data_IF_641358684320
#
_entry.id   IF_641358684320
#
_cell.length_a   1.000
_cell.length_b   1.000
_cell.length_c   1.000
_cell.angle_alpha   90.00
_cell.angle_beta   90.00
_cell.angle_gamma   90.00
#
_symmetry.space_group_name_H-M   'P 1'
#
loop_
_entity.id
_entity.type
_entity.pdbx_description
1 polymer ?
#
# COMPACT_ATOMS: atom_id res chain seq x y z
N UNK A 1 5.72 27.50 24.51
CA UNK A 1 5.69 26.38 24.54
C UNK A 1 5.59 25.64 23.43
N UNK A 2 6.17 24.96 22.80
CA UNK A 2 6.19 24.11 21.56
C UNK A 2 5.88 23.22 21.93
N UNK A 3 4.56 22.19 21.25
CA UNK A 3 4.17 20.96 21.57
C UNK A 3 5.14 20.00 20.12
N UNK A 4 5.78 19.04 20.06
CA UNK A 4 6.49 18.42 19.40
C UNK A 4 5.17 17.59 18.42
N UNK A 5 5.28 18.18 17.42
CA UNK A 5 4.20 17.51 16.32
C UNK A 5 4.70 16.14 16.53
N UNK A 6 4.13 15.01 16.64
CA UNK A 6 4.04 13.42 16.26
C UNK A 6 3.47 13.23 15.04
N UNK A 7 4.66 13.47 13.94
CA UNK A 7 4.26 12.74 12.48
C UNK A 7 3.94 11.27 12.76
N UNK A 8 3.22 11.31 12.64
CA UNK A 8 2.40 9.63 12.13
C UNK A 8 2.78 8.94 11.13
N UNK A 9 3.83 8.55 10.96
CA UNK A 9 4.63 8.03 9.96
C UNK A 9 3.71 7.21 8.94
N UNK A 10 2.95 7.16 8.21
CA UNK A 10 2.29 6.28 7.09
C UNK A 10 3.25 5.11 7.02
N UNK A 11 2.80 4.00 7.48
CA UNK A 11 3.53 2.62 7.39
C UNK A 11 3.29 1.96 5.96
N UNK A 12 4.11 2.27 4.90
CA UNK A 12 4.49 1.86 3.52
C UNK A 12 4.74 0.49 3.93
N UNK A 13 4.14 -0.16 3.68
CA UNK A 13 4.57 -1.68 3.28
C UNK A 13 4.68 -1.60 1.56
N UNK A 14 5.97 -1.70 1.16
CA UNK A 14 5.95 -1.54 -0.25
C UNK A 14 6.50 -2.89 -0.29
N UNK A 15 5.78 -3.99 -1.42
CA UNK A 15 6.17 -4.94 -2.27
C UNK A 15 6.60 -4.82 -3.81
N UNK A 16 7.92 -4.99 -3.88
CA UNK A 16 9.06 -4.83 -5.10
C UNK A 16 8.34 -6.55 -5.58
N UNK A 17 7.57 -6.44 -7.24
CA UNK A 17 7.55 -8.01 -7.70
C UNK A 17 8.88 -7.44 -8.71
N UNK A 18 9.49 -8.84 -8.68
CA UNK A 18 10.51 -9.23 -9.29
C UNK A 18 10.20 -9.60 -10.29
N UNK A 19 10.46 -9.73 -11.34
CA UNK A 19 9.76 -9.49 -13.06
C UNK A 19 9.68 -10.50 -14.02
N UNK A 20 9.35 -11.56 -13.06
CA UNK A 20 9.12 -13.22 -13.60
C UNK A 20 7.90 -13.52 -13.24
N UNK A 21 7.19 -12.78 -12.82
CA UNK A 21 5.29 -12.98 -13.24
C UNK A 21 4.81 -13.16 -14.65
N UNK A 22 3.90 -14.28 -14.79
CA UNK A 22 3.36 -14.41 -15.62
C UNK A 22 1.79 -13.77 -15.37
N UNK A 23 2.19 -12.90 -16.54
CA UNK A 23 0.74 -12.23 -16.48
C UNK A 23 -0.69 -12.35 -16.75
N UNK A 24 -1.29 -13.82 -17.59
CA UNK A 24 -2.50 -14.50 -17.08
C UNK A 24 -2.61 -16.26 -16.48
N UNK A 25 -2.32 -15.49 -15.33
CA UNK A 25 -3.09 -16.34 -13.82
C UNK A 25 -4.31 -15.60 -13.60
N UNK A 26 -5.47 -16.60 -14.01
CA UNK A 26 -7.12 -16.66 -13.52
C UNK A 26 -7.75 -15.23 -12.87
N UNK A 27 -9.11 -15.77 -13.08
CA UNK A 27 -10.11 -14.98 -12.20
C UNK A 27 -10.17 -15.35 -11.02
N UNK A 28 -10.37 -14.81 -10.56
CA UNK A 28 -10.85 -14.73 -8.96
C UNK A 28 -11.84 -14.30 -8.26
N UNK A 29 -12.23 -13.71 -9.68
CA UNK A 29 -14.03 -12.84 -9.19
C UNK A 29 -14.78 -13.69 -8.01
N UNK A 30 -14.86 -15.11 -7.93
CA UNK A 30 -15.03 -15.72 -6.82
C UNK A 30 -15.19 -15.92 -5.70
N UNK A 31 -13.88 -15.44 -5.00
CA UNK A 31 -13.37 -15.23 -3.69
C UNK A 31 -13.87 -14.17 -2.82
N UNK A 32 -15.08 -13.86 -2.96
CA UNK A 32 -15.64 -12.49 -1.56
C UNK A 32 -16.00 -13.34 -0.70
N UNK A 33 -15.13 -13.53 -0.07
CA UNK A 33 -15.46 -14.28 1.09
C UNK A 33 -14.64 -15.51 2.24
N UNK A 34 -13.46 -15.54 0.96
CA UNK A 34 -12.53 -16.35 1.92
C UNK A 34 -10.95 -15.55 2.23
N UNK A 35 -10.57 -14.84 2.95
CA UNK A 35 -9.52 -14.22 3.20
C UNK A 35 -7.96 -14.82 2.83
N UNK A 36 -7.66 -14.42 1.23
CA UNK A 36 -6.56 -15.13 0.90
C UNK A 36 -5.05 -14.96 1.84
N UNK A 37 -4.68 -16.14 2.26
CA UNK A 37 -3.83 -16.56 3.14
C UNK A 37 -2.47 -16.17 2.80
N UNK A 38 -2.40 -15.36 1.53
CA UNK A 38 -0.95 -15.02 1.24
C UNK A 38 -0.56 -13.68 1.98
N UNK A 39 -1.98 -12.97 2.44
CA UNK A 39 -1.86 -11.58 2.83
C UNK A 39 -2.18 -11.68 4.35
N UNK A 40 -1.86 -10.84 5.08
CA UNK A 40 -2.06 -10.48 6.85
C UNK A 40 -2.95 -9.80 7.21
N UNK A 41 -3.85 -9.88 8.06
CA UNK A 41 -4.99 -9.18 7.94
C UNK A 41 -5.24 -8.21 8.03
N UNK A 42 -6.19 -7.31 6.78
CA UNK A 42 -6.74 -5.77 7.12
C UNK A 42 -7.21 -5.56 7.59
N UNK A 43 -6.74 -4.60 8.53
CA UNK A 43 -7.63 -4.11 9.93
C UNK A 43 -8.06 -2.83 10.36
N UNK A 44 -7.68 -1.94 8.70
CA UNK A 44 -8.12 -0.60 9.07
C UNK A 44 -9.91 -0.61 8.50
N UNK A 45 -10.51 0.56 8.98
CA UNK A 45 -11.89 0.82 8.87
C UNK A 45 -11.68 1.95 8.41
N UNK A 46 -13.28 1.90 8.00
CA UNK A 46 -13.68 3.62 7.42
C UNK A 46 -14.73 4.00 7.70
N UNK A 47 -15.43 5.13 7.80
CA UNK A 47 -15.98 5.83 7.90
C UNK A 47 -17.85 5.35 6.79
N UNK A 48 -17.02 5.70 5.61
CA UNK A 48 -17.75 5.38 4.55
C UNK A 48 -17.51 4.30 3.90
N UNK A 49 -18.40 4.31 3.18
CA UNK A 49 -18.12 3.14 1.65
C UNK A 49 -17.04 3.58 0.77
N UNK A 50 -15.92 2.79 0.89
CA UNK A 50 -14.73 3.21 -0.01
C UNK A 50 -14.77 2.25 -1.68
N UNK A 51 -14.06 2.86 -2.54
CA UNK A 51 -14.66 2.43 -3.66
C UNK A 51 -12.91 1.77 -4.29
N UNK A 52 -12.37 0.59 -4.95
CA UNK A 52 -10.69 0.64 -5.75
C UNK A 52 -11.11 2.12 -6.38
N UNK A 53 -10.02 2.71 -6.83
CA UNK A 53 -9.77 3.44 -8.03
C UNK A 53 -8.33 3.16 -8.78
N UNK A 54 -8.51 3.12 -9.59
CA UNK A 54 -7.40 3.04 -11.14
C UNK A 54 -6.96 4.47 -11.13
N UNK A 55 -6.06 4.89 -10.00
CA UNK A 55 -5.29 6.46 -10.35
C UNK A 55 -3.93 6.09 -10.04
N UNK A 56 -3.09 6.44 -10.60
CA UNK A 56 -1.76 6.55 -10.63
C UNK A 56 -1.27 8.10 -10.61
N UNK A 57 -1.95 8.78 -10.45
CA UNK A 57 -1.68 10.28 -9.76
C UNK A 57 -1.57 10.30 -8.28
N UNK A 58 -2.57 9.39 -7.93
CA UNK A 58 -2.40 9.26 -6.08
C UNK A 58 -1.09 8.47 -5.91
N UNK A 59 -0.71 7.76 -6.15
CA UNK A 59 0.87 7.28 -6.06
C UNK A 59 2.01 8.52 -5.99
N UNK A 60 1.85 9.00 -7.60
CA UNK A 60 2.95 9.51 -8.20
C UNK A 60 2.60 11.31 -7.52
N UNK A 61 1.45 11.33 -6.69
CA UNK A 61 1.43 12.85 -6.18
C UNK A 61 2.33 12.93 -4.72
N UNK A 62 1.48 11.64 -4.09
CA UNK A 62 2.34 11.51 -2.65
C UNK A 62 3.82 11.22 -2.29
N UNK A 63 4.23 9.63 -3.39
CA UNK A 63 5.59 9.68 -3.70
C UNK A 63 6.17 10.06 -5.33
N UNK A 64 6.54 11.20 -5.69
CA UNK A 64 7.02 11.28 -7.03
C UNK A 64 8.06 10.32 -7.54
N UNK A 65 8.73 10.05 -6.80
CA UNK A 65 9.78 8.90 -7.11
C UNK A 65 9.45 7.53 -7.49
N UNK A 66 8.14 7.76 -6.97
CA UNK A 66 7.53 6.15 -7.35
C UNK A 66 7.33 5.75 -8.91
N UNK A 67 7.41 7.01 -9.47
CA UNK A 67 7.04 7.02 -11.24
C UNK A 67 5.62 6.12 -11.25
N UNK A 68 4.65 5.75 -10.70
CA UNK A 68 3.27 4.34 -10.78
C UNK A 68 2.91 4.54 -12.52
N UNK A 69 3.45 3.62 -13.10
CA UNK A 69 2.71 3.34 -14.81
C UNK A 69 1.13 2.77 -14.74
N UNK A 70 1.19 2.56 -13.61
CA UNK A 70 0.01 2.11 -13.39
C UNK A 70 -0.36 1.63 -12.08
N UNK A 71 -1.94 1.94 -11.37
CA UNK A 71 -1.92 0.91 -10.02
C UNK A 71 -3.43 1.41 -9.61
N UNK A 72 -4.21 0.22 -8.99
CA UNK A 72 -5.10 0.17 -7.98
C UNK A 72 -5.06 1.05 -6.16
N UNK A 73 -5.74 1.78 -6.04
CA UNK A 73 -5.50 2.06 -4.88
C UNK A 73 -7.01 2.30 -4.15
N UNK A 74 -7.16 1.71 -2.39
CA UNK A 74 -8.32 2.37 -1.93
C UNK A 74 -7.64 3.22 -0.74
N UNK A 75 -8.10 3.80 -0.39
CA UNK A 75 -8.02 5.60 0.37
C UNK A 75 -9.19 5.65 1.48
N UNK A 76 -9.22 5.84 2.69
CA UNK A 76 -10.34 6.25 3.08
C UNK A 76 -9.43 6.98 4.87
N UNK A 77 -10.96 7.92 5.07
CA UNK A 77 -10.48 8.76 6.22
C UNK A 77 -11.13 8.03 8.02
N UNK A 78 -10.69 7.91 8.51
CA UNK A 78 -11.40 7.29 9.90
C UNK A 78 -11.34 8.03 11.10
N UNK A 79 -12.29 8.25 11.73
CA UNK A 79 -12.60 8.85 12.77
C UNK A 79 -12.10 8.00 14.01
N UNK A 80 -11.45 8.50 15.00
CA UNK A 80 -11.29 7.71 16.05
C UNK A 80 -11.96 8.33 17.42
N UNK A 81 -12.65 7.44 17.74
CA UNK A 81 -13.48 7.97 19.22
C UNK A 81 -15.27 8.09 18.93
N UNK A 82 -15.80 8.12 20.10
CA UNK A 82 -17.23 8.29 20.47
C UNK A 82 -17.83 9.24 20.12
N UNK A 83 -16.83 10.64 19.62
CA UNK A 83 -17.39 11.88 19.97
C UNK A 83 -16.66 12.99 18.47
N UNK A 84 -17.43 11.50 17.65
CA UNK A 84 -16.82 12.38 15.91
C UNK A 84 -16.59 13.46 15.70
N UNK A 85 -17.50 14.49 16.46
CA UNK A 85 -17.65 15.86 15.98
C UNK A 85 -16.39 16.52 16.74
N UNK A 86 -15.85 16.02 17.91
CA UNK A 86 -14.61 17.05 18.60
C UNK A 86 -13.68 16.21 18.08
N UNK A 87 -13.47 15.35 17.28
CA UNK A 87 -12.04 14.68 16.53
C UNK A 87 -11.79 15.44 15.38
N UNK A 88 -10.61 16.31 15.94
CA UNK A 88 -10.38 17.39 14.79
C UNK A 88 -9.39 16.86 14.23
N UNK A 89 -8.72 15.41 14.39
CA UNK A 89 -7.29 14.93 13.49
C UNK A 89 -7.89 13.66 12.56
N UNK A 90 -8.36 13.23 11.75
CA UNK A 90 -8.79 12.18 11.00
C UNK A 90 -7.60 11.27 10.88
N UNK A 91 -8.21 10.10 11.15
CA UNK A 91 -6.90 9.20 10.69
C UNK A 91 -7.17 9.03 8.95
N UNK A 92 -5.85 9.20 8.54
CA UNK A 92 -5.97 8.73 6.91
C UNK A 92 -5.35 7.67 6.38
N UNK A 93 -5.85 6.71 5.71
CA UNK A 93 -5.48 5.46 5.22
C UNK A 93 -5.06 5.16 3.79
N UNK A 94 -4.18 4.64 2.92
CA UNK A 94 -4.47 4.33 2.03
C UNK A 94 -3.68 3.07 1.49
N UNK A 95 -4.03 2.17 1.12
CA UNK A 95 -3.47 0.99 0.27
C UNK A 95 -3.18 0.50 -0.77
N UNK A 96 -2.78 0.46 -1.82
CA UNK A 96 -2.83 0.00 -3.39
C UNK A 96 -1.69 -1.06 -4.13
N UNK A 97 -1.78 -1.21 -5.00
CA UNK A 97 -0.71 -1.77 -5.87
C UNK A 97 -0.19 -1.27 -6.83
N UNK A 98 0.42 -0.78 -6.92
CA UNK A 98 1.63 -0.19 -8.07
C UNK A 98 1.94 -0.93 -9.12
N UNK A 99 2.08 -0.62 -10.13
CA UNK A 99 3.63 -1.24 -11.18
C UNK A 99 4.20 0.17 -11.29
N UNK A 100 5.79 -0.04 -11.07
CA UNK A 100 6.65 0.74 -11.45
C UNK A 100 8.02 0.32 -12.08
N UNK A 101 8.83 1.17 -12.98
CA UNK A 101 9.76 1.15 -13.12
C UNK A 101 10.95 0.40 -12.91
N UNK A 102 11.37 -0.89 -13.71
CA UNK A 102 12.53 -1.50 -12.81
C UNK A 102 13.45 -0.58 -12.00
N UNK A 103 13.91 0.29 -12.89
CA UNK A 103 15.10 1.26 -12.48
C UNK A 103 14.39 1.75 -10.30
N UNK A 104 13.16 1.84 -10.35
CA UNK A 104 12.39 2.38 -9.12
C UNK A 104 12.38 0.78 -8.05
N UNK A 105 12.37 -0.54 -8.51
CA UNK A 105 12.09 -1.69 -7.90
C UNK A 105 13.63 -2.05 -7.87
N UNK A 106 14.92 -1.68 -8.73
CA UNK A 106 15.73 -2.02 -8.47
C UNK A 106 16.66 -1.25 -7.41
N UNK A 107 16.40 -0.08 -7.19
CA UNK A 107 16.55 1.34 -6.02
C UNK A 107 15.90 0.54 -4.87
N UNK A 108 14.94 -0.02 -5.12
CA UNK A 108 14.22 -0.41 -3.35
C UNK A 108 14.91 -1.72 -3.05
N UNK A 109 14.90 -2.48 -3.72
CA UNK A 109 15.46 -3.88 -3.58
C UNK A 109 17.01 -3.91 -2.77
N UNK A 110 17.71 -2.54 -3.28
CA UNK A 110 19.02 -2.51 -2.56
C UNK A 110 18.53 -2.68 -0.53
N UNK A 111 17.57 -2.13 -0.87
CA UNK A 111 16.94 -2.10 0.81
C UNK A 111 15.89 -3.61 1.06
N UNK A 112 16.38 -4.18 0.51
CA UNK A 112 15.53 -5.59 0.67
C UNK A 112 16.18 -6.48 2.13
N UNK A 113 15.18 -7.08 2.83
CA UNK A 113 15.23 -7.20 4.47
C UNK A 113 15.27 -9.29 4.18
N UNK A 114 14.88 -9.57 3.20
CA UNK A 114 14.65 -10.83 2.98
C UNK A 114 13.03 -11.42 1.71
N UNK A 115 12.80 -12.64 1.71
CA UNK A 115 11.53 -12.94 1.29
C UNK A 115 10.56 -12.53 1.96
N UNK A 116 9.41 -11.94 1.64
CA UNK A 116 8.15 -11.92 2.19
C UNK A 116 7.46 -12.97 1.98
N UNK A 117 7.20 -14.32 3.41
CA UNK A 117 6.56 -15.25 3.49
C UNK A 117 4.97 -14.80 3.78
N UNK A 118 4.40 -13.73 4.29
CA UNK A 118 3.07 -13.35 4.41
C UNK A 118 3.54 -11.76 3.42
N UNK A 119 2.18 -11.64 2.61
CA UNK A 119 2.04 -9.80 2.19
C UNK A 119 1.49 -9.54 3.50
N UNK A 120 1.89 -7.66 3.11
CA UNK A 120 0.89 -6.89 4.30
C UNK A 120 -0.04 -7.28 4.02
N UNK A 121 -1.15 -6.71 5.00
CA UNK A 121 -2.61 -6.42 4.87
C UNK A 121 -3.10 -5.25 3.83
N UNK A 122 -3.45 -5.50 2.74
CA UNK A 122 -4.27 -4.95 1.96
C UNK A 122 -5.87 -4.57 2.01
N UNK A 123 -6.52 -3.84 1.31
CA UNK A 123 -7.74 -3.97 1.15
C UNK A 123 -7.94 -5.38 0.26
N UNK A 124 -8.76 -6.02 0.73
CA UNK A 124 -8.56 -7.53 0.01
C UNK A 124 -9.18 -7.27 -1.68
N UNK A 125 -9.90 -6.45 -1.84
CA UNK A 125 -10.66 -5.97 -2.91
C UNK A 125 -9.29 -5.53 -4.09
N UNK A 126 -8.15 -5.14 -3.55
CA UNK A 126 -6.88 -5.36 -4.00
C UNK A 126 -6.09 -6.39 -4.76
N UNK A 127 -6.58 -7.61 -3.98
CA UNK A 127 -6.00 -8.90 -3.67
C UNK A 127 -5.69 -9.95 -5.59
N UNK A 128 -6.33 -9.25 -6.45
CA UNK A 128 -6.85 -9.64 -7.44
C UNK A 128 -5.76 -8.86 -8.44
N UNK A 129 -4.97 -7.93 -7.91
CA UNK A 129 -3.84 -7.42 -8.58
C UNK A 129 -2.72 -7.40 -8.19
N UNK A 130 -2.57 -8.42 -6.89
CA UNK A 130 -0.63 -8.98 -6.80
C UNK A 130 -1.01 -10.57 -7.74
N UNK A 131 -0.08 -10.14 -8.62
CA UNK A 131 0.44 -11.29 -8.97
C UNK A 131 0.60 -12.82 -8.28
N UNK A 132 0.15 -14.18 -8.98
CA UNK A 132 0.54 -14.88 -8.47
C UNK A 132 1.66 -15.60 -8.86
N UNK A 133 2.23 -16.69 -7.97
CA UNK A 133 3.26 -17.22 -8.50
C UNK A 133 4.73 -16.45 -8.19
N UNK A 134 4.83 -15.11 -7.74
CA UNK A 134 5.78 -14.54 -7.38
C UNK A 134 6.86 -14.20 -6.34
N UNK A 135 7.84 -14.11 -6.41
CA UNK A 135 8.57 -14.41 -5.20
C UNK A 135 8.52 -12.72 -4.45
N UNK A 136 8.21 -12.77 -3.25
CA UNK A 136 8.03 -11.20 -2.51
C UNK A 136 9.14 -11.00 -1.73
N UNK A 137 9.81 -9.89 -1.70
CA UNK A 137 10.63 -9.42 -0.80
C UNK A 137 10.18 -8.24 -0.16
N UNK A 138 10.75 -7.89 1.38
CA UNK A 138 10.01 -7.26 2.29
C UNK A 138 11.09 -5.85 1.97
N UNK A 139 10.80 -4.65 1.64
CA UNK A 139 11.62 -3.43 2.22
C UNK A 139 11.82 -3.07 3.35
N UNK A 140 13.01 -2.25 3.95
CA UNK A 140 13.02 -1.97 5.10
C UNK A 140 12.36 -0.39 4.76
N UNK A 141 11.35 -0.23 5.74
CA UNK A 141 10.35 0.88 5.46
C UNK A 141 11.01 2.29 5.47
N UNK A 142 12.38 2.61 6.55
CA UNK A 142 13.28 3.77 7.01
C UNK A 142 13.96 3.82 5.24
N UNK A 143 14.14 2.81 4.40
CA UNK A 143 15.46 2.99 3.02
C UNK A 143 14.13 3.37 1.94
N UNK A 144 12.80 2.48 2.30
CA UNK A 144 11.96 2.91 1.40
C UNK A 144 11.25 4.27 1.37
N UNK A 145 11.41 5.06 2.41
CA UNK A 145 10.93 6.27 2.62
C UNK A 145 12.11 7.45 2.40
N UNK A 146 13.19 6.69 2.78
CA UNK A 146 14.68 7.42 2.05
C UNK A 146 14.37 7.85 0.33
N UNK A 147 14.07 6.67 0.02
CA UNK A 147 13.90 6.83 -1.63
C UNK A 147 12.80 6.90 -2.33
N UNK A 148 11.60 7.00 -1.68
CA UNK A 148 10.18 7.51 -2.20
C UNK A 148 9.78 8.34 -0.75
N UNK A 149 10.40 9.20 -0.53
CA UNK A 149 9.87 10.29 0.44
C UNK A 149 8.00 10.94 0.15
N UNK A 150 7.47 10.75 0.74
CA UNK A 150 6.45 11.54 0.92
C UNK A 150 6.46 12.82 0.46
N UNK A 151 5.32 13.34 -0.07
CA UNK A 151 5.48 14.60 -0.32
C UNK A 151 4.47 15.20 0.86
N UNK A 152 5.26 16.22 1.38
CA UNK A 152 4.05 16.94 2.56
C UNK A 152 3.35 17.88 1.78
N UNK A 153 2.04 17.20 2.46
CA UNK A 153 0.65 18.15 2.09
C UNK A 153 0.43 19.74 2.88
#
# INVERSE_FOLDING_TARGET
>A
MKHPLKALAPLLAVAALATACNPFANDYSHLSGLQDPRFAPFTYTSDRETKVQTRIDSFNERWPGMQATNGNVVAARTHSGILHALDQDPEYWLTGVATVPTTTIDTLMEGASGDASVLPGIDPRLHKFVPENCHFSTINPEHANAILPPREG
#
